data_IF_235437453146
#
_entry.id   IF_235437453146
#
_cell.length_a   1.000
_cell.length_b   1.000
_cell.length_c   1.000
_cell.angle_alpha   90.00
_cell.angle_beta   90.00
_cell.angle_gamma   90.00
#
_symmetry.space_group_name_H-M   'P 1'
#
loop_
_entity.id
_entity.type
_entity.pdbx_description
1 polymer ?
#
# COMPACT_ATOMS: atom_id res chain seq x y z
N UNK A 1 -11.14 3.31 -2.42
CA UNK A 1 -9.48 3.96 -1.41
C UNK A 1 -10.22 4.75 -0.17
N UNK A 2 -10.65 5.38 -0.04
CA UNK A 2 -11.27 6.62 1.20
C UNK A 2 -11.55 5.87 2.34
N UNK A 3 -12.56 4.47 1.85
CA UNK A 3 -12.91 3.54 2.89
C UNK A 3 -11.34 3.06 3.66
N UNK A 4 -10.28 2.68 3.06
CA UNK A 4 -9.33 2.55 3.58
C UNK A 4 -8.71 3.34 4.99
N UNK A 5 -8.33 4.41 4.31
CA UNK A 5 -7.79 5.56 5.20
C UNK A 5 -8.70 6.18 6.21
N UNK A 6 -10.30 5.79 5.91
CA UNK A 6 -10.95 6.38 6.96
C UNK A 6 -11.54 5.24 8.08
N UNK A 7 -10.63 4.10 7.57
CA UNK A 7 -11.17 2.97 8.79
C UNK A 7 -9.55 3.04 9.44
N UNK A 8 -8.36 3.65 8.76
CA UNK A 8 -6.79 3.39 9.61
C UNK A 8 -7.40 4.90 10.36
N UNK A 9 -7.41 6.15 10.04
CA UNK A 9 -7.81 7.10 10.75
C UNK A 9 -8.78 6.76 11.88
N UNK A 10 -9.50 6.10 12.14
CA UNK A 10 -10.64 5.69 12.81
C UNK A 10 -10.05 4.60 13.86
N UNK A 11 -9.72 3.63 13.36
CA UNK A 11 -9.24 2.47 14.26
C UNK A 11 -7.86 2.38 14.99
N UNK A 12 -6.88 2.82 14.09
CA UNK A 12 -5.34 2.87 14.52
C UNK A 12 -4.52 4.07 14.83
N UNK A 13 -5.46 5.57 14.13
CA UNK A 13 -4.36 6.46 14.43
C UNK A 13 -4.40 6.89 16.12
N UNK A 14 -3.31 7.33 16.63
CA UNK A 14 -3.25 7.66 17.79
C UNK A 14 -3.24 9.26 17.96
N UNK A 15 -3.42 10.00 18.72
CA UNK A 15 -4.00 11.35 19.23
C UNK A 15 -3.26 12.39 18.11
N UNK A 16 -1.36 12.19 18.60
CA UNK A 16 -0.44 12.66 17.89
C UNK A 16 -0.20 12.98 16.41
N UNK A 17 -1.04 11.69 16.03
CA UNK A 17 -0.78 11.48 14.51
C UNK A 17 -1.33 12.11 13.30
N UNK A 18 -0.77 12.64 12.32
CA UNK A 18 -0.77 12.74 11.41
C UNK A 18 -2.13 12.19 10.21
N UNK A 19 -3.01 12.98 9.55
CA UNK A 19 -4.13 12.38 8.79
C UNK A 19 -3.20 11.18 7.93
N UNK A 20 -3.76 10.11 7.72
CA UNK A 20 -3.27 8.97 6.90
C UNK A 20 -3.24 9.27 5.47
N UNK A 21 -2.21 8.92 4.80
CA UNK A 21 -1.39 9.17 3.85
C UNK A 21 -1.69 8.06 2.70
N UNK A 22 -2.80 7.68 1.61
CA UNK A 22 -2.58 6.87 0.86
C UNK A 22 -1.49 6.73 -0.12
N UNK A 23 -1.34 5.88 -0.73
CA UNK A 23 -0.32 5.41 -1.81
C UNK A 23 -0.85 4.26 -2.92
N UNK A 24 -0.74 4.99 -4.05
CA UNK A 24 -1.50 4.23 -5.61
C UNK A 24 -0.21 4.43 -6.15
N UNK A 25 0.23 2.84 -6.41
CA UNK A 25 1.18 2.31 -7.27
C UNK A 25 0.64 1.59 -8.86
N UNK A 26 0.67 2.18 -9.78
CA UNK A 26 0.45 2.08 -10.93
C UNK A 26 1.68 1.80 -11.77
N UNK A 27 1.52 0.91 -12.69
CA UNK A 27 2.41 0.06 -13.69
C UNK A 27 2.72 0.85 -14.68
N UNK A 28 1.84 1.83 -14.99
CA UNK A 28 2.16 2.88 -15.40
C UNK A 28 1.19 4.02 -15.33
N UNK A 29 1.34 5.67 -15.35
CA UNK A 29 0.48 6.96 -14.96
C UNK A 29 -0.15 7.30 -16.38
N UNK A 30 -1.30 6.75 -16.14
CA UNK A 30 -2.19 8.29 -17.01
C UNK A 30 -2.19 9.03 -16.20
N UNK A 31 -2.00 10.37 -16.06
CA UNK A 31 -2.18 11.52 -15.09
C UNK A 31 -3.53 11.99 -15.20
N UNK A 32 -4.16 12.01 -16.30
CA UNK A 32 -5.80 12.31 -16.29
C UNK A 32 -6.48 11.60 -15.64
N UNK A 33 -6.34 10.54 -16.21
CA UNK A 33 -7.47 9.60 -15.33
C UNK A 33 -7.19 9.37 -13.96
N UNK A 34 -5.97 9.29 -13.07
CA UNK A 34 -5.84 9.73 -11.63
C UNK A 34 -6.53 10.58 -11.40
N UNK A 35 -5.72 12.05 -11.80
CA UNK A 35 -6.93 13.50 -11.58
C UNK A 35 -8.10 13.49 -11.54
N UNK A 36 -8.82 12.69 -12.59
CA UNK A 36 -10.06 12.42 -12.54
C UNK A 36 -10.78 11.80 -11.85
N UNK A 37 -10.08 10.31 -11.42
CA UNK A 37 -10.59 9.52 -10.66
C UNK A 37 -10.49 10.06 -9.36
N UNK A 38 -9.76 10.90 -9.08
CA UNK A 38 -9.35 11.15 -7.53
C UNK A 38 -9.76 12.82 -7.31
N UNK A 39 -9.83 13.20 -7.91
CA UNK A 39 -10.77 14.65 -7.91
C UNK A 39 -11.76 15.18 -6.63
N UNK A 40 -12.19 14.42 -6.66
CA UNK A 40 -13.91 14.54 -5.35
C UNK A 40 -13.25 13.67 -4.41
N UNK A 41 -12.24 13.43 -4.03
CA UNK A 41 -11.38 12.67 -2.92
C UNK A 41 -10.95 13.81 -1.86
N UNK A 42 -10.88 13.74 -0.96
CA UNK A 42 -10.59 15.24 -0.03
C UNK A 42 -9.46 14.45 0.64
N UNK A 43 -9.15 12.88 0.73
CA UNK A 43 -8.12 12.30 1.52
C UNK A 43 -6.15 12.46 1.14
N UNK A 44 -5.88 12.75 2.01
CA UNK A 44 -4.06 12.78 0.86
C UNK A 44 -3.91 11.56 -0.16
N UNK A 45 -3.52 11.48 -1.23
CA UNK A 45 -3.32 10.48 -1.87
C UNK A 45 -2.41 10.68 -2.32
N UNK A 46 -1.42 10.02 -2.94
CA UNK A 46 -0.32 9.90 -3.74
C UNK A 46 0.04 8.71 -4.92
N UNK A 47 -0.21 9.37 -6.06
CA UNK A 47 0.21 8.47 -6.71
C UNK A 47 1.47 8.14 -7.61
N UNK A 48 1.89 6.91 -7.58
CA UNK A 48 3.38 6.86 -8.14
C UNK A 48 2.94 5.49 -10.01
N UNK A 49 4.18 6.14 -10.98
CA UNK A 49 4.33 4.91 -11.02
C UNK A 49 5.76 3.98 -10.50
N UNK A 50 5.42 2.70 -10.56
CA UNK A 50 6.80 1.70 -10.38
C UNK A 50 7.39 1.29 -11.67
N UNK A 51 8.70 1.05 -11.73
CA UNK A 51 9.58 -0.13 -12.58
C UNK A 51 9.56 -0.81 -12.37
N UNK A 52 9.53 -2.15 -12.93
CA UNK A 52 9.71 -3.99 -12.46
C UNK A 52 11.77 -3.75 -13.49
N UNK A 53 12.22 -3.80 -12.56
CA UNK A 53 13.58 -4.37 -12.54
C UNK A 53 13.44 -5.71 -12.81
N UNK A 54 14.45 -6.07 -13.94
CA UNK A 54 14.72 -7.68 -13.87
C UNK A 54 15.64 -8.22 -12.74
N UNK A 55 16.20 -7.57 -12.14
CA UNK A 55 17.11 -7.86 -10.65
C UNK A 55 16.95 -6.84 -10.06
N UNK A 56 17.05 -6.95 -8.30
CA UNK A 56 16.88 -6.19 -7.26
C UNK A 56 18.36 -5.69 -7.15
N UNK A 57 18.47 -4.56 -7.19
CA UNK A 57 19.99 -3.93 -6.94
C UNK A 57 20.71 -4.71 -5.33
N UNK A 58 22.22 -4.73 -5.47
CA UNK A 58 22.59 -5.56 -4.47
C UNK A 58 22.80 -5.09 -3.56
N UNK A 59 22.85 -3.55 -3.34
CA UNK A 59 22.56 -3.01 -1.78
C UNK A 59 21.31 -3.17 -0.84
N UNK A 60 20.54 -3.42 -1.57
CA UNK A 60 19.31 -3.85 -1.16
C UNK A 60 18.89 -5.70 -1.14
N UNK A 61 19.49 -6.07 -1.78
CA UNK A 61 19.35 -7.38 -1.78
C UNK A 61 20.00 -8.94 -0.38
N UNK A 62 20.67 -7.95 0.45
CA UNK A 62 20.45 -8.69 2.15
C UNK A 62 19.36 -7.89 2.89
N UNK A 63 18.91 -6.78 2.51
CA UNK A 63 18.00 -6.16 3.37
C UNK A 63 16.26 -6.79 3.16
N UNK A 64 16.03 -7.82 1.71
CA UNK A 64 15.10 -8.47 1.62
C UNK A 64 14.71 -9.52 2.06
N UNK A 65 13.53 -10.07 2.09
CA UNK A 65 13.65 -11.23 3.14
C UNK A 65 13.41 -12.04 1.53
N UNK A 66 13.50 -13.54 2.23
CA UNK A 66 13.63 -14.49 0.98
C UNK A 66 12.61 -14.71 0.52
N UNK A 67 12.49 -15.46 -0.85
CA UNK A 67 11.05 -15.90 -1.58
C UNK A 67 9.96 -16.48 -0.60
N UNK A 68 10.66 -17.94 -0.20
CA UNK A 68 10.14 -18.74 1.07
C UNK A 68 9.89 -17.65 2.02
N UNK A 69 10.74 -16.90 2.54
CA UNK A 69 10.03 -16.36 3.41
C UNK A 69 8.77 -15.56 3.36
N UNK A 70 8.92 -14.54 2.52
CA UNK A 70 7.93 -13.75 1.79
C UNK A 70 6.64 -14.67 1.79
N UNK A 71 6.46 -15.75 1.10
CA UNK A 71 5.13 -16.90 0.91
C UNK A 71 4.48 -16.73 2.12
N UNK A 72 5.35 -17.47 3.13
CA UNK A 72 5.07 -17.91 4.51
C UNK A 72 4.44 -16.86 5.37
N UNK A 73 5.23 -15.91 5.04
CA UNK A 73 4.19 -14.33 5.55
C UNK A 73 3.06 -13.80 4.70
N UNK A 74 2.24 -14.08 3.90
CA UNK A 74 1.32 -13.44 3.28
C UNK A 74 0.57 -14.78 3.59
N UNK A 75 1.31 -16.24 3.37
CA UNK A 75 -0.01 -17.29 3.98
C UNK A 75 -0.42 -16.94 5.60
N UNK A 76 0.09 -16.26 6.36
CA UNK A 76 0.08 -16.14 7.59
C UNK A 76 -0.87 -14.99 7.73
N UNK A 77 -0.80 -14.08 6.63
CA UNK A 77 -2.04 -13.22 6.54
C UNK A 77 -3.14 -13.40 6.40
N UNK A 78 -2.55 -14.09 5.36
CA UNK A 78 -4.79 -14.53 4.26
C UNK A 78 -5.40 -15.80 5.15
N UNK A 79 -4.65 -16.25 6.51
CA UNK A 79 -5.34 -17.29 7.29
C UNK A 79 -6.16 -16.60 8.43
N UNK A 80 -5.44 -15.24 9.00
CA UNK A 80 -5.86 -14.43 10.21
C UNK A 80 -7.13 -13.79 10.17
N UNK A 81 -7.75 -13.62 8.47
CA UNK A 81 -9.04 -12.90 7.90
C UNK A 81 -10.40 -13.39 8.36
N UNK A 82 -10.27 -14.75 8.85
CA UNK A 82 -11.27 -16.29 8.71
C UNK A 82 -11.86 -16.46 9.93
N UNK A 83 -10.89 -16.02 10.59
CA UNK A 83 -11.50 -16.21 12.12
C UNK A 83 -11.61 -15.46 12.95
N UNK A 84 -12.87 -14.61 12.56
CA UNK A 84 -13.72 -14.15 14.19
C UNK A 84 -15.62 -14.20 13.32
N UNK A 85 -15.54 -15.17 13.75
CA UNK A 85 -17.36 -15.85 14.38
C UNK A 85 -17.25 -15.95 15.86
#
# INVERSE_FOLDING_TARGET
MNFYLSVIDDLLRHPDDQPSIGIILCKGKNQAIAEYALRDLNKPIGVSAYELQNALPEQIKSSLPTIEELENVLETVSVKATDEQ
#
